data_IF_186575644922
#
_entry.id   IF_186575644922
#
_cell.length_a   1.000
_cell.length_b   1.000
_cell.length_c   1.000
_cell.angle_alpha   90.00
_cell.angle_beta   90.00
_cell.angle_gamma   90.00
#
_symmetry.space_group_name_H-M   'P 1'
#
loop_
_entity.id
_entity.type
_entity.pdbx_description
1 polymer ?
#
# COMPACT_ATOMS: atom_id res chain seq x y z
N UNK A 1 -2.66 -10.71 -8.71
CA UNK A 1 -3.91 -10.31 -8.44
C UNK A 1 -4.45 -9.15 -8.69
N UNK A 2 -4.12 -8.48 -8.26
CA UNK A 2 -4.63 -6.71 -8.13
C UNK A 2 -5.26 -6.47 -9.53
N UNK A 3 -4.74 -6.79 -10.41
CA UNK A 3 -5.23 -6.59 -12.09
C UNK A 3 -6.20 -7.00 -12.70
N UNK A 4 -6.39 -8.63 -12.10
CA UNK A 4 -7.67 -9.35 -11.87
C UNK A 4 -8.85 -8.89 -11.58
N UNK A 5 -9.10 -8.23 -10.04
CA UNK A 5 -9.82 -7.12 -9.26
C UNK A 5 -10.08 -6.06 -10.49
N UNK A 6 -9.25 -5.63 -10.73
CA UNK A 6 -9.38 -4.08 -11.69
C UNK A 6 -10.09 -4.32 -12.65
N UNK A 7 -9.88 -5.35 -13.41
CA UNK A 7 -10.37 -5.89 -14.95
C UNK A 7 -11.49 -6.02 -14.33
N UNK A 8 -12.01 -6.97 -13.72
CA UNK A 8 -13.52 -7.29 -13.09
C UNK A 8 -14.19 -6.24 -12.66
N UNK A 9 -13.80 -5.21 -12.26
CA UNK A 9 -14.47 -4.16 -11.49
C UNK A 9 -15.01 -3.11 -13.09
N UNK A 10 -13.80 -3.46 -14.04
CA UNK A 10 -14.22 -2.25 -15.28
C UNK A 10 -14.46 -2.83 -15.98
N UNK A 11 -14.78 -4.20 -16.51
CA UNK A 11 -15.74 -5.33 -17.11
C UNK A 11 -17.40 -4.90 -16.59
N UNK A 12 -17.52 -5.25 -15.17
CA UNK A 12 -18.88 -5.09 -14.30
C UNK A 12 -19.50 -3.57 -14.62
N UNK A 13 -18.65 -2.61 -14.27
CA UNK A 13 -19.08 -1.02 -14.47
C UNK A 13 -19.64 -1.08 -15.59
N UNK A 14 -18.52 -1.49 -16.67
CA UNK A 14 -19.01 -1.29 -18.37
C UNK A 14 -20.40 -1.96 -18.55
N UNK A 15 -20.58 -3.31 -18.20
CA UNK A 15 -21.78 -3.67 -18.54
C UNK A 15 -22.88 -3.28 -17.63
N UNK A 16 -23.18 -2.94 -16.51
CA UNK A 16 -23.75 -2.24 -16.08
C UNK A 16 -24.24 -0.78 -16.19
N UNK A 17 -23.17 0.04 -16.89
CA UNK A 17 -22.99 0.98 -17.83
C UNK A 17 -24.45 0.89 -18.95
N UNK A 18 -23.51 -0.06 -19.94
CA UNK A 18 -24.48 -0.40 -21.00
C UNK A 18 -26.16 -0.60 -20.73
N UNK A 19 -26.06 -1.57 -19.61
CA UNK A 19 -27.40 -1.72 -18.77
C UNK A 19 -28.46 -0.50 -18.48
N UNK A 20 -27.87 0.59 -17.95
CA UNK A 20 -28.15 1.75 -17.43
C UNK A 20 -28.29 2.73 -18.88
N UNK A 21 -27.39 2.59 -19.58
CA UNK A 21 -28.21 2.73 -20.86
C UNK A 21 -28.94 2.91 -21.83
N UNK A 22 -29.21 1.78 -21.79
CA UNK A 22 -29.91 0.78 -22.36
C UNK A 22 -31.16 0.98 -21.96
N UNK A 23 -31.93 1.31 -20.34
CA UNK A 23 -32.60 1.76 -19.41
C UNK A 23 -33.37 2.83 -19.34
N UNK A 24 -32.38 3.63 -19.32
CA UNK A 24 -32.43 5.62 -19.70
C UNK A 24 -32.93 5.81 -20.95
N UNK A 25 -32.34 5.25 -21.79
CA UNK A 25 -32.55 6.05 -23.39
C UNK A 25 -33.43 5.18 -24.09
N UNK A 26 -33.85 3.97 -23.80
CA UNK A 26 -34.53 2.52 -24.64
C UNK A 26 -35.78 2.62 -24.26
N UNK A 27 -35.38 2.22 -22.49
CA UNK A 27 -36.99 1.00 -22.01
C UNK A 27 -37.72 2.47 -21.31
N UNK A 28 -36.92 3.48 -20.52
CA UNK A 28 -37.23 4.36 -19.58
C UNK A 28 -38.29 5.46 -20.58
N UNK A 29 -38.16 5.89 -21.78
CA UNK A 29 -39.18 6.56 -22.23
C UNK A 29 -40.37 5.73 -23.24
N UNK A 30 -40.16 4.18 -23.22
CA UNK A 30 -41.39 3.89 -23.68
C UNK A 30 -41.47 3.32 -22.62
N UNK A 31 -41.63 3.28 -21.28
CA UNK A 31 -42.46 2.93 -20.03
C UNK A 31 -43.17 4.16 -19.81
N UNK A 32 -42.72 5.32 -19.63
CA UNK A 32 -43.19 6.81 -19.67
C UNK A 32 -44.35 6.70 -20.79
N UNK A 33 -44.50 6.13 -22.22
CA UNK A 33 -44.85 6.76 -23.11
C UNK A 33 -46.17 5.80 -22.64
N UNK A 34 -46.19 4.69 -22.19
CA UNK A 34 -47.42 3.28 -21.95
C UNK A 34 -48.24 3.88 -20.59
N UNK A 35 -47.48 4.42 -19.84
CA UNK A 35 -48.09 4.91 -18.52
C UNK A 35 -48.48 6.61 -18.84
N UNK A 36 -48.33 7.24 -19.53
CA UNK A 36 -48.85 8.26 -19.88
C UNK A 36 -50.32 7.78 -20.71
N UNK A 37 -50.18 6.97 -21.66
CA UNK A 37 -51.01 6.53 -22.15
C UNK A 37 -52.37 5.74 -21.33
N UNK A 38 -51.83 5.13 -20.55
CA UNK A 38 -52.95 4.44 -19.31
C UNK A 38 -53.06 4.98 -18.60
N UNK A 39 -52.61 6.46 -17.99
CA UNK A 39 -52.97 7.54 -17.74
C UNK A 39 -54.38 8.23 -18.44
N UNK A 40 -53.92 8.59 -19.25
CA UNK A 40 -55.31 8.71 -20.26
C UNK A 40 -56.33 8.65 -20.65
N UNK A 41 -56.16 6.98 -20.53
CA UNK A 41 -57.24 5.99 -20.68
C UNK A 41 -58.00 5.70 -19.64
N UNK A 42 -57.75 6.07 -18.44
CA UNK A 42 -58.55 5.59 -16.93
C UNK A 42 -58.97 6.73 -16.79
N UNK A 43 -58.91 7.85 -17.67
CA UNK A 43 -59.73 9.41 -16.80
C UNK A 43 -59.31 9.97 -15.67
N UNK A 44 -58.90 8.76 -14.62
CA UNK A 44 -58.23 9.19 -13.61
C UNK A 44 -57.23 8.97 -12.85
N UNK A 45 -56.44 10.22 -12.37
CA UNK A 45 -55.36 9.55 -11.45
C UNK A 45 -55.16 8.24 -10.59
N UNK A 46 -54.20 7.48 -11.78
CA UNK A 46 -53.73 6.27 -11.33
C UNK A 46 -52.90 6.23 -10.38
N UNK A 47 -52.63 5.62 -9.42
CA UNK A 47 -51.71 5.01 -8.14
C UNK A 47 -50.27 5.23 -8.72
N UNK A 48 -49.17 5.11 -8.13
CA UNK A 48 -47.31 4.72 -8.70
C UNK A 48 -47.83 3.40 -8.36
N UNK A 49 -48.32 2.14 -7.90
CA UNK A 49 -48.90 1.15 -7.81
C UNK A 49 -48.92 0.19 -8.93
N UNK A 50 -50.18 0.90 -9.81
CA UNK A 50 -51.16 0.25 -10.52
C UNK A 50 -50.00 1.23 -12.20
N UNK A 51 -49.01 1.98 -11.76
CA UNK A 51 -48.65 2.15 -13.20
C UNK A 51 -47.25 1.82 -13.30
N UNK A 52 -47.27 1.29 -11.86
CA UNK A 52 -45.33 0.16 -12.49
C UNK A 52 -45.88 -1.27 -12.99
N UNK A 53 -47.14 -1.52 -12.44
CA UNK A 53 -48.13 -3.07 -13.22
C UNK A 53 -48.25 -2.97 -14.90
N UNK A 54 -48.53 -1.58 -15.36
CA UNK A 54 -48.54 -1.88 -16.88
C UNK A 54 -47.50 -1.48 -17.59
N UNK A 55 -46.31 -1.28 -17.10
CA UNK A 55 -44.98 -1.35 -17.47
C UNK A 55 -43.94 -1.97 -16.89
N UNK A 56 -43.72 -3.28 -16.58
CA UNK A 56 -42.81 -3.75 -15.71
C UNK A 56 -41.35 -3.61 -15.70
N UNK A 57 -40.42 -3.15 -15.33
CA UNK A 57 -38.99 -3.30 -15.17
C UNK A 57 -39.04 -4.81 -15.92
N UNK A 58 -37.82 -4.92 -16.59
CA UNK A 58 -37.21 -6.49 -16.45
C UNK A 58 -36.66 -6.54 -15.07
N UNK A 59 -36.69 -7.74 -14.19
CA UNK A 59 -35.32 -7.72 -13.17
C UNK A 59 -34.34 -7.32 -13.20
N UNK A 60 -33.95 -8.26 -14.72
CA UNK A 60 -32.00 -8.34 -14.89
C UNK A 60 -31.74 -6.75 -15.14
N UNK A 61 -32.02 -5.96 -15.74
CA UNK A 61 -32.50 -4.57 -16.04
C UNK A 61 -32.23 -3.49 -14.53
N UNK A 62 -33.29 -3.76 -14.19
CA UNK A 62 -33.29 -3.56 -12.81
C UNK A 62 -32.04 -3.75 -11.77
N UNK A 63 -31.63 -4.82 -11.31
CA UNK A 63 -30.57 -4.96 -10.25
C UNK A 63 -28.90 -4.36 -11.27
N UNK A 64 -29.33 -5.04 -12.48
CA UNK A 64 -27.74 -4.37 -13.30
C UNK A 64 -27.83 -2.64 -13.63
N UNK A 65 -28.98 -1.93 -13.65
CA UNK A 65 -28.60 -0.58 -13.98
C UNK A 65 -28.76 0.07 -12.63
N UNK A 66 -28.99 -0.33 -11.50
CA UNK A 66 -29.01 0.19 -9.92
C UNK A 66 -27.64 0.11 -9.63
N UNK A 67 -26.90 -0.90 -9.82
CA UNK A 67 -25.80 -1.07 -9.46
C UNK A 67 -24.66 -0.64 -10.14
N UNK A 68 -24.82 0.08 -10.99
CA UNK A 68 -24.05 0.86 -11.96
C UNK A 68 -23.56 2.33 -10.97
N UNK A 69 -23.98 3.19 -10.72
CA UNK A 69 -23.66 4.47 -9.80
C UNK A 69 -22.54 4.34 -9.00
N UNK A 70 -22.59 2.99 -8.00
CA UNK A 70 -22.05 2.82 -7.00
C UNK A 70 -20.91 2.20 -7.86
N UNK A 71 -20.88 1.08 -8.56
CA UNK A 71 -19.35 0.67 -9.63
C UNK A 71 -18.91 1.66 -9.86
N UNK A 72 -19.56 3.06 -10.68
CA UNK A 72 -18.78 4.00 -11.42
C UNK A 72 -17.85 4.49 -10.24
N UNK A 73 -18.87 4.89 -9.42
CA UNK A 73 -18.24 5.87 -8.05
C UNK A 73 -16.94 4.70 -7.56
N UNK A 74 -17.03 3.83 -7.80
CA UNK A 74 -16.21 2.97 -7.32
C UNK A 74 -14.74 3.00 -7.57
N UNK A 75 -15.30 2.42 -8.87
CA UNK A 75 -14.01 2.79 -10.14
C UNK A 75 -13.37 3.44 -10.79
N UNK A 76 -13.98 5.34 -10.28
CA UNK A 76 -13.44 6.37 -10.19
C UNK A 76 -12.38 6.81 -8.99
N UNK A 77 -13.02 6.47 -7.80
CA UNK A 77 -12.27 6.29 -6.62
C UNK A 77 -11.16 5.85 -6.18
N UNK A 78 -11.30 4.59 -6.95
CA UNK A 78 -10.05 3.48 -7.57
C UNK A 78 -9.14 3.89 -8.65
N UNK A 79 -9.72 4.52 -9.66
CA UNK A 79 -8.84 4.82 -10.79
C UNK A 79 -8.02 5.95 -10.54
N UNK A 80 -8.29 6.86 -9.52
CA UNK A 80 -7.74 8.26 -9.22
C UNK A 80 -7.00 8.90 -7.98
N UNK A 81 -8.02 8.09 -7.12
CA UNK A 81 -8.00 8.89 -5.81
C UNK A 81 -6.72 7.82 -4.84
N UNK A 82 -7.81 6.57 -4.63
CA UNK A 82 -7.46 5.25 -3.95
C UNK A 82 -7.39 3.74 -3.63
N UNK A 83 -6.38 3.32 -3.95
CA UNK A 83 -6.19 2.28 -4.34
C UNK A 83 -5.76 1.10 -3.45
N UNK A 84 -6.40 0.42 -2.96
CA UNK A 84 -6.50 -0.96 -1.80
C UNK A 84 -5.40 -1.59 -2.14
N UNK A 85 -4.62 -1.75 -1.16
CA UNK A 85 -3.13 -2.87 -0.96
C UNK A 85 -3.36 -3.63 -0.15
N UNK A 86 -3.24 -4.99 -0.63
CA UNK A 86 -2.76 -6.00 0.81
C UNK A 86 -1.63 -6.03 0.92
N UNK A 87 -1.50 -6.69 2.31
CA UNK A 87 0.27 -6.40 2.71
C UNK A 87 0.80 -7.71 3.04
N UNK A 88 1.04 -8.34 2.27
CA UNK A 88 1.40 -10.39 2.82
C UNK A 88 2.65 -10.36 3.64
N UNK A 89 3.72 -9.30 3.42
CA UNK A 89 4.68 -9.94 4.21
C UNK A 89 5.26 -9.00 5.27
N UNK A 90 5.85 -9.29 6.37
CA UNK A 90 6.50 -8.87 7.32
C UNK A 90 7.75 -7.99 7.61
N UNK A 91 7.49 -6.97 6.49
CA UNK A 91 8.42 -6.20 5.95
C UNK A 91 8.73 -4.80 6.68
N UNK A 92 7.54 -4.38 7.01
CA UNK A 92 7.68 -2.99 7.34
C UNK A 92 6.72 -3.34 9.00
N UNK A 93 6.68 -4.28 9.46
CA UNK A 93 6.57 -4.41 10.92
C UNK A 93 7.17 -3.57 11.98
N UNK A 94 6.66 -2.59 12.97
CA UNK A 94 5.55 -3.22 13.52
C UNK A 94 4.02 -2.21 12.81
N UNK A 95 4.48 -1.47 11.90
CA UNK A 95 3.64 -0.25 11.39
C UNK A 95 2.62 -0.90 10.61
N UNK A 96 3.20 -1.89 10.02
CA UNK A 96 2.37 -2.76 8.62
C UNK A 96 2.44 -4.00 9.05
N UNK A 97 1.24 -4.96 9.23
CA UNK A 97 1.49 -6.29 9.51
C UNK A 97 0.55 -7.48 8.37
N UNK A 98 1.52 -8.49 8.16
CA UNK A 98 0.78 -9.59 7.22
C UNK A 98 -0.76 -9.58 7.42
N UNK A 99 -1.35 -9.14 6.58
CA UNK A 99 -2.97 -9.10 6.24
C UNK A 99 -3.71 -7.96 6.53
N UNK A 100 -2.67 -6.69 6.63
CA UNK A 100 -3.40 -5.87 6.62
C UNK A 100 -3.89 -5.48 5.40
N UNK A 101 -4.81 -4.68 5.29
CA UNK A 101 -5.43 -3.89 4.08
C UNK A 101 -5.41 -2.04 3.92
N UNK A 102 -4.24 -1.60 3.62
CA UNK A 102 -4.20 -0.19 3.36
C UNK A 102 -4.84 0.19 2.21
N UNK A 103 -4.91 1.60 2.42
CA UNK A 103 -5.38 3.12 1.64
C UNK A 103 -4.13 3.27 0.83
N UNK A 104 -3.77 3.30 -0.29
CA UNK A 104 -2.93 3.83 -0.82
C UNK A 104 -3.34 5.70 -2.37
N UNK A 105 -2.98 6.43 -1.73
CA UNK A 105 -2.95 7.92 -2.41
C UNK A 105 -2.12 7.81 -3.81
N UNK A 106 -2.48 7.90 -4.63
CA UNK A 106 -1.76 7.74 -5.87
C UNK A 106 -1.50 8.85 -6.44
N UNK A 107 -2.36 9.92 -5.91
CA UNK A 107 -2.14 11.48 -6.54
C UNK A 107 -0.89 12.04 -5.71
N UNK A 108 -0.61 11.88 -4.55
CA UNK A 108 0.92 11.73 -3.52
C UNK A 108 1.99 12.47 -4.65
N UNK A 109 2.08 11.59 -5.45
CA UNK A 109 3.35 11.60 -6.11
C UNK A 109 2.95 11.74 -7.98
N UNK A 110 1.99 12.40 -8.14
CA UNK A 110 1.82 12.58 -10.04
C UNK A 110 0.36 12.12 -10.07
N UNK A 111 -0.39 12.36 -11.01
CA UNK A 111 -1.22 11.32 -11.89
C UNK A 111 -0.57 11.01 -12.82
N UNK A 112 -0.79 9.80 -12.75
CA UNK A 112 -0.44 8.95 -13.88
C UNK A 112 -1.11 7.89 -14.52
N UNK A 113 -1.22 8.12 -15.98
CA UNK A 113 -1.74 7.83 -16.89
C UNK A 113 -2.19 6.02 -16.35
N UNK A 114 -3.72 5.30 -16.52
CA UNK A 114 -3.93 3.82 -15.95
C UNK A 114 -3.03 3.11 -16.69
N UNK A 115 -2.73 3.33 -18.40
CA UNK A 115 -2.59 2.24 -18.90
C UNK A 115 -0.63 2.43 -19.69
N UNK A 116 -0.28 3.46 -19.42
CA UNK A 116 1.28 3.72 -19.56
C UNK A 116 1.85 4.28 -18.25
N UNK A 117 1.32 4.61 -17.27
CA UNK A 117 2.01 5.14 -15.95
C UNK A 117 2.62 6.20 -16.01
N UNK A 118 2.40 7.15 -17.55
CA UNK A 118 3.06 8.13 -17.27
C UNK A 118 2.87 9.29 -16.30
N UNK A 119 3.69 10.26 -16.10
CA UNK A 119 3.29 11.10 -15.14
C UNK A 119 2.39 12.35 -16.00
N UNK A 120 1.42 12.60 -15.97
CA UNK A 120 -0.08 13.35 -16.56
C UNK A 120 0.49 14.90 -15.84
N UNK A 121 0.48 14.92 -14.40
CA UNK A 121 0.33 15.65 -13.82
C UNK A 121 1.28 15.85 -12.20
N UNK A 122 2.18 15.93 -12.30
CA UNK A 122 2.62 16.52 -11.50
C UNK A 122 2.37 17.37 -10.08
N UNK A 123 2.08 16.45 -9.39
CA UNK A 123 1.28 16.33 -7.83
C UNK A 123 2.08 16.94 -6.64
N UNK A 124 3.06 16.00 -6.77
CA UNK A 124 4.08 16.07 -5.38
C UNK A 124 5.03 14.68 -5.59
N UNK A 125 6.14 14.61 -4.54
CA UNK A 125 7.21 14.12 -4.39
C UNK A 125 7.37 13.25 -2.74
N UNK A 126 7.47 11.90 -2.90
CA UNK A 126 7.87 11.45 -1.30
C UNK A 126 8.22 12.27 -0.62
N UNK A 127 7.88 12.82 0.49
CA UNK A 127 8.47 12.88 1.77
C UNK A 127 9.22 12.08 2.70
N UNK A 128 10.18 12.47 3.56
CA UNK A 128 11.04 11.93 4.50
C UNK A 128 10.42 11.39 5.45
N UNK A 129 10.46 10.09 5.88
CA UNK A 129 9.55 9.09 6.64
C UNK A 129 8.09 8.71 5.42
N UNK A 130 7.74 8.62 4.33
CA UNK A 130 6.66 8.60 4.04
C UNK A 130 6.65 6.79 3.86
N UNK A 131 5.92 6.61 3.97
CA UNK A 131 4.59 4.73 3.47
C UNK A 131 4.63 5.17 1.76
N UNK A 132 5.83 4.22 0.86
CA UNK A 132 5.57 4.97 -0.02
C UNK A 132 5.52 3.37 -0.46
N UNK A 133 4.07 2.98 -1.60
CA UNK A 133 4.80 1.77 -2.71
C UNK A 133 5.09 2.25 -3.79
N UNK A 134 5.93 1.07 -4.41
CA UNK A 134 6.21 1.19 -5.94
C UNK A 134 6.45 0.00 -6.21
N UNK A 135 6.94 0.19 -8.28
CA UNK A 135 7.29 -1.01 -8.59
C UNK A 135 8.74 -1.51 -8.16
N UNK A 136 8.93 -2.44 -7.91
CA UNK A 136 10.02 -3.13 -7.20
C UNK A 136 11.18 -3.31 -8.72
N UNK A 137 12.30 -2.36 -8.88
CA UNK A 137 13.13 -2.22 -9.75
C UNK A 137 13.91 -3.06 -10.56
N UNK A 138 13.74 -4.33 -9.63
CA UNK A 138 14.21 -5.74 -11.07
C UNK A 138 13.62 -6.25 -11.23
N UNK A 139 12.29 -6.53 -10.85
CA UNK A 139 10.98 -6.96 -11.60
C UNK A 139 9.29 -5.95 -11.21
N UNK A 140 9.40 -5.09 -12.35
CA UNK A 140 8.03 -3.90 -12.04
C UNK A 140 6.55 -4.68 -11.72
N UNK A 141 6.65 -5.76 -12.38
CA UNK A 141 5.62 -6.75 -11.82
C UNK A 141 4.95 -7.06 -10.71
N UNK A 142 6.03 -6.77 -9.41
CA UNK A 142 5.49 -6.65 -8.46
C UNK A 142 5.56 -5.11 -7.64
N UNK A 143 4.08 -5.06 -6.80
CA UNK A 143 4.48 -3.92 -6.40
C UNK A 143 5.03 -4.27 -4.34
N UNK A 144 6.23 -3.21 -4.20
CA UNK A 144 6.52 -3.17 -2.84
C UNK A 144 6.16 -1.82 -2.14
N UNK A 145 6.01 -1.87 -0.65
CA UNK A 145 6.01 -1.23 0.03
C UNK A 145 7.03 -1.01 1.19
N UNK A 146 8.28 0.48 1.33
CA UNK A 146 8.76 0.76 2.16
C UNK A 146 8.90 1.88 2.76
N UNK A 147 9.65 2.37 3.50
CA UNK A 147 9.47 3.81 4.04
C UNK A 147 10.52 4.84 3.37
N UNK A 148 10.58 5.66 2.97
CA UNK A 148 11.15 6.73 2.29
C UNK A 148 12.29 7.39 2.98
N UNK A 149 13.42 6.66 3.15
CA UNK A 149 14.32 7.28 4.20
C UNK A 149 15.13 7.94 3.96
N UNK A 150 15.84 8.24 2.47
CA UNK A 150 17.03 8.73 1.40
C UNK A 150 15.69 9.23 0.79
N UNK A 151 16.20 11.01 0.13
CA UNK A 151 15.62 11.54 -0.35
C UNK A 151 16.50 11.82 -1.47
N UNK A 152 16.19 12.07 -3.03
CA UNK A 152 17.45 13.20 -3.95
C UNK A 152 18.54 13.81 -3.06
N UNK A 153 19.55 13.52 -3.77
CA UNK A 153 20.67 14.22 -3.16
C UNK A 153 21.41 14.18 -1.46
N UNK A 154 20.61 13.36 -0.65
CA UNK A 154 20.72 12.60 0.58
C UNK A 154 21.91 12.41 0.72
N UNK A 155 23.17 11.72 1.29
CA UNK A 155 23.62 11.03 1.62
C UNK A 155 22.99 10.04 2.55
N UNK A 156 22.99 9.02 2.94
CA UNK A 156 23.01 7.88 3.43
C UNK A 156 23.62 6.42 4.33
N UNK A 157 24.09 6.86 5.51
CA UNK A 157 25.04 5.46 6.00
C UNK A 157 24.17 4.89 6.98
N UNK A 158 24.73 3.77 7.08
CA UNK A 158 24.25 2.77 7.77
C UNK A 158 25.00 1.97 8.71
N UNK A 159 24.57 1.79 9.87
CA UNK A 159 25.45 1.25 11.06
C UNK A 159 24.73 0.22 11.09
N UNK A 160 25.49 -1.19 10.62
CA UNK A 160 24.72 -2.70 10.61
C UNK A 160 24.74 -2.87 12.18
N UNK A 161 25.69 -2.86 12.78
CA UNK A 161 26.04 -3.39 14.28
C UNK A 161 24.71 -2.12 15.11
N UNK A 162 25.00 -1.16 15.08
CA UNK A 162 23.99 -0.04 16.06
C UNK A 162 22.61 -0.10 15.29
N UNK A 163 22.52 -0.82 14.39
CA UNK A 163 20.60 -0.33 13.57
C UNK A 163 20.41 0.72 12.95
N UNK A 164 21.58 1.65 13.35
CA UNK A 164 20.65 3.53 12.99
C UNK A 164 21.43 4.06 11.43
N UNK A 165 20.22 4.90 11.27
CA UNK A 165 20.91 5.57 9.78
C UNK A 165 21.24 7.21 10.06
N UNK A 166 22.39 7.14 9.50
CA UNK A 166 22.78 8.88 9.33
C UNK A 166 22.63 9.13 8.26
N UNK A 167 22.03 10.37 8.12
CA UNK A 167 21.09 11.31 6.50
C UNK A 167 21.72 12.98 6.76
N UNK A 168 22.31 13.15 5.91
CA UNK A 168 23.24 14.39 5.84
C UNK A 168 22.96 15.20 4.26
N UNK A 169 21.28 15.48 4.11
CA UNK A 169 21.02 16.41 2.91
C UNK A 169 21.64 17.13 1.80
N UNK A 170 21.57 17.05 0.57
CA UNK A 170 21.67 18.27 0.00
C UNK A 170 23.38 17.99 -0.20
N UNK A 171 23.93 16.49 -0.10
CA UNK A 171 25.41 16.22 -0.50
C UNK A 171 25.47 15.48 -1.86
N UNK A 172 25.09 16.32 -2.39
CA UNK A 172 25.36 15.90 -4.22
C UNK A 172 26.69 16.25 -4.60
N UNK A 173 27.73 15.89 -5.22
CA UNK A 173 29.10 15.62 -5.77
C UNK A 173 29.79 17.11 -5.35
N UNK A 174 30.42 17.46 -4.61
CA UNK A 174 31.44 18.45 -4.45
C UNK A 174 31.16 19.28 -3.35
N UNK A 175 30.15 19.25 -2.69
CA UNK A 175 30.05 20.27 -1.57
C UNK A 175 30.28 19.69 -0.35
N UNK A 176 30.81 20.23 0.58
CA UNK A 176 30.68 19.90 1.98
C UNK A 176 29.88 19.62 2.57
N UNK A 177 29.45 18.31 3.17
CA UNK A 177 28.41 17.70 3.72
C UNK A 177 28.37 18.27 5.29
N UNK A 178 27.51 19.55 5.41
CA UNK A 178 28.13 19.83 6.79
C UNK A 178 26.56 19.95 7.32
N UNK A 179 25.59 19.80 7.09
CA UNK A 179 24.42 19.78 7.74
C UNK A 179 24.07 18.06 7.70
N UNK A 180 23.77 17.63 8.89
CA UNK A 180 23.11 16.13 9.43
C UNK A 180 21.53 16.79 9.60
N UNK A 181 20.71 15.67 9.28
CA UNK A 181 19.66 15.84 9.20
C UNK A 181 19.55 15.31 11.12
N UNK A 182 18.90 15.99 11.71
CA UNK A 182 18.70 15.22 13.35
C UNK A 182 17.79 13.48 13.12
N UNK A 183 18.84 12.57 13.31
CA UNK A 183 17.79 11.53 13.45
C UNK A 183 18.12 11.07 14.88
N UNK A 184 17.24 10.33 15.25
CA UNK A 184 17.25 10.37 17.11
C UNK A 184 16.37 8.76 17.65
N UNK A 185 17.22 8.52 18.17
CA UNK A 185 16.36 6.94 18.61
C UNK A 185 15.81 6.70 20.20
N UNK A 186 14.84 6.27 19.92
CA UNK A 186 14.89 5.74 21.51
C UNK A 186 15.15 4.56 22.22
N UNK A 187 15.52 4.59 23.43
CA UNK A 187 15.58 3.11 24.18
C UNK A 187 14.79 2.13 23.33
N UNK A 188 15.61 1.03 23.18
CA UNK A 188 15.42 -0.47 23.18
C UNK A 188 14.93 -1.19 24.12
N UNK A 189 13.32 -1.79 23.40
CA UNK A 189 12.75 -2.64 24.12
C UNK A 189 11.88 -3.61 23.54
N UNK A 190 11.81 -4.71 24.66
CA UNK A 190 10.98 -6.22 23.58
C UNK A 190 9.62 -5.79 23.22
N UNK A 191 9.69 -5.96 21.58
CA UNK A 191 8.18 -5.79 20.94
C UNK A 191 7.36 -6.93 21.34
N UNK A 192 6.07 -6.87 20.98
CA UNK A 192 4.59 -8.04 21.26
C UNK A 192 4.88 -9.21 20.37
N UNK A 193 6.14 -9.04 19.32
CA UNK A 193 6.69 -10.08 18.11
C UNK A 193 7.20 -10.88 18.40
N UNK A 194 7.30 -12.14 18.53
CA UNK A 194 7.82 -13.00 18.21
C UNK A 194 8.29 -14.08 16.95
N UNK A 195 9.63 -13.77 16.32
CA UNK A 195 9.64 -14.09 14.84
C UNK A 195 10.63 -16.19 15.02
N UNK A 196 9.85 -17.29 14.45
CA UNK A 196 9.82 -18.37 14.79
C UNK A 196 11.12 -18.81 12.84
N UNK A 197 11.44 -19.99 13.39
CA UNK A 197 12.05 -20.27 12.71
C UNK A 197 12.09 -21.89 12.26
N UNK A 198 11.72 -22.05 11.24
CA UNK A 198 11.97 -23.56 10.96
C UNK A 198 13.15 -23.91 10.80
N UNK A 199 13.77 -25.11 10.77
CA UNK A 199 15.00 -26.09 10.58
C UNK A 199 14.93 -26.44 9.47
N UNK A 200 15.06 -26.09 8.24
CA UNK A 200 15.11 -26.91 6.83
C UNK A 200 16.94 -27.32 6.72
N UNK A 201 17.41 -28.41 6.71
CA UNK A 201 18.56 -28.34 5.58
C UNK A 201 19.21 -28.05 6.30
N UNK A 202 19.69 -27.89 8.18
CA UNK A 202 20.79 -27.14 8.63
C UNK A 202 20.79 -25.75 8.20
N UNK A 203 19.82 -24.80 7.72
CA UNK A 203 19.99 -23.96 8.09
C UNK A 203 18.24 -23.49 8.83
N UNK A 204 18.15 -22.40 9.22
CA UNK A 204 17.24 -21.28 10.04
C UNK A 204 16.78 -20.81 9.24
N UNK A 205 15.55 -21.00 8.57
CA UNK A 205 14.41 -19.88 7.48
C UNK A 205 13.49 -20.07 8.70
N UNK A 206 12.77 -18.60 8.70
CA UNK A 206 11.60 -17.66 8.78
C UNK A 206 10.74 -18.72 9.02
N UNK A 207 9.50 -19.01 9.87
CA UNK A 207 8.26 -19.68 9.84
C UNK A 207 7.22 -18.68 9.72
N UNK A 208 7.42 -17.82 10.53
CA UNK A 208 6.53 -16.62 10.48
C UNK A 208 6.34 -15.50 11.76
N UNK A 209 5.62 -14.63 12.31
CA UNK A 209 5.95 -13.81 12.83
C UNK A 209 4.00 -13.51 14.05
N UNK A 210 4.32 -14.04 15.28
CA UNK A 210 3.96 -14.07 16.09
C UNK A 210 3.70 -12.70 17.31
N UNK A 211 2.13 -12.33 17.51
CA UNK A 211 1.89 -11.61 17.88
C UNK A 211 1.80 -12.44 19.70
N UNK A 212 2.79 -11.94 20.70
CA UNK A 212 3.07 -13.07 21.78
C UNK A 212 3.15 -12.14 22.97
N UNK A 213 2.06 -11.87 23.69
CA UNK A 213 2.17 -11.21 25.48
C UNK A 213 3.70 -10.99 25.71
N UNK A 214 4.14 -9.78 26.34
CA UNK A 214 5.11 -9.58 27.17
C UNK A 214 6.11 -10.94 28.04
N UNK A 215 4.87 -10.84 28.97
CA UNK A 215 5.25 -12.15 30.03
C UNK A 215 5.25 -13.72 29.33
N UNK A 216 5.18 -13.92 27.72
CA UNK A 216 5.14 -15.33 27.33
C UNK A 216 6.19 -15.18 26.40
N UNK A 217 6.40 -16.74 26.24
CA UNK A 217 7.47 -16.86 25.52
C UNK A 217 6.97 -17.97 24.23
N UNK A 218 6.96 -18.20 22.95
CA UNK A 218 7.26 -19.05 22.14
C UNK A 218 8.34 -20.09 21.86
N UNK A 219 7.77 -20.75 21.65
CA UNK A 219 9.09 -22.08 21.63
C UNK A 219 9.35 -22.44 20.14
N UNK A 220 11.00 -22.41 19.94
CA UNK A 220 11.84 -21.98 18.80
C UNK A 220 11.50 -20.58 18.32
N UNK A 221 11.39 -19.52 18.97
CA UNK A 221 11.05 -18.05 18.55
C UNK A 221 11.93 -17.14 19.25
N UNK A 222 12.13 -16.10 18.35
CA UNK A 222 13.16 -15.23 19.22
C UNK A 222 12.15 -13.58 19.13
N UNK A 223 12.55 -13.11 20.53
CA UNK A 223 11.39 -11.99 20.80
C UNK A 223 11.93 -10.62 19.62
N UNK A 224 11.52 -10.20 19.35
CA UNK A 224 11.79 -8.71 18.10
C UNK A 224 11.78 -7.98 19.48
N UNK A 225 13.09 -6.91 19.05
CA UNK A 225 13.16 -5.79 19.59
C UNK A 225 12.65 -4.51 18.91
N UNK A 226 12.20 -3.60 19.73
CA UNK A 226 11.03 -2.23 18.93
C UNK A 226 12.06 -1.26 19.64
N UNK A 227 12.42 -0.24 18.37
CA UNK A 227 12.63 1.24 19.26
C UNK A 227 12.16 2.11 18.59
N UNK A 228 11.51 3.57 18.88
CA UNK A 228 11.25 4.04 17.71
C UNK A 228 12.74 5.41 16.99
N UNK A 229 12.46 5.55 15.57
CA UNK A 229 13.21 6.19 15.03
C UNK A 229 12.14 7.34 14.50
N UNK A 230 13.13 8.65 14.76
CA UNK A 230 12.69 9.85 14.11
C UNK A 230 13.69 9.60 13.31
N UNK A 231 13.20 10.45 12.25
CA UNK A 231 13.84 11.20 10.70
C UNK A 231 13.04 12.25 10.75
N UNK A 232 13.87 13.34 11.27
CA UNK A 232 13.66 14.82 11.20
C UNK A 232 12.36 15.66 12.10
N UNK A 233 11.79 15.11 11.45
CA UNK A 233 10.35 15.73 12.11
C UNK A 233 8.80 13.85 11.95
N UNK A 234 9.32 13.37 11.75
CA UNK A 234 8.78 11.88 11.21
C UNK A 234 9.00 11.01 12.49
N UNK A 235 8.59 10.59 13.40
CA UNK A 235 8.58 9.49 14.30
C UNK A 235 7.89 8.34 14.20
N UNK A 236 8.84 6.89 14.18
CA UNK A 236 7.62 5.64 13.82
C UNK A 236 8.65 4.72 14.01
N UNK A 237 8.44 3.45 14.62
CA UNK A 237 8.81 2.14 15.21
C UNK A 237 9.54 1.00 13.94
N UNK A 238 10.63 0.57 14.44
CA UNK A 238 11.22 -0.17 13.96
C UNK A 238 11.57 -1.76 14.98
N UNK A 239 11.53 -2.67 13.81
CA UNK A 239 11.72 -3.82 14.86
C UNK A 239 13.33 -3.99 14.12
N UNK A 240 13.56 -5.06 15.03
CA UNK A 240 15.28 -5.67 14.95
C UNK A 240 15.51 -7.13 15.99
N UNK A 241 15.75 -8.24 15.62
CA UNK A 241 16.72 -9.32 15.54
C UNK A 241 17.62 -9.04 16.27
N UNK A 242 17.44 -9.11 17.59
CA UNK A 242 18.79 -9.10 18.71
C UNK A 242 19.98 -10.23 18.25
N UNK A 243 19.64 -10.92 17.30
CA UNK A 243 21.19 -11.54 17.12
C UNK A 243 21.68 -12.02 15.56
N UNK A 244 20.87 -10.87 14.95
CA UNK A 244 21.27 -11.00 13.42
C UNK A 244 21.97 -9.77 13.15
N UNK A 245 22.88 -9.78 12.53
CA UNK A 245 23.51 -8.24 11.94
C UNK A 245 23.53 -8.85 10.21
N UNK A 246 23.30 -7.73 9.79
CA UNK A 246 23.72 -7.73 8.03
C UNK A 246 24.56 -7.84 7.58
N UNK A 247 24.70 -9.01 6.56
CA UNK A 247 26.10 -9.06 5.94
C UNK A 247 26.06 -8.30 4.53
N UNK A 248 27.34 -7.13 5.56
CA UNK A 248 27.70 -6.34 4.33
C UNK A 248 28.22 -6.31 2.73
N UNK A 249 28.61 -7.65 2.62
CA UNK A 249 29.09 -8.44 1.36
C UNK A 249 28.12 -8.55 0.39
N UNK A 250 26.55 -8.43 1.03
CA UNK A 250 25.00 -8.83 0.22
C UNK A 250 24.53 -7.23 0.14
N UNK A 251 25.42 -6.14 0.42
CA UNK A 251 24.91 -5.19 0.50
C UNK A 251 24.92 -4.36 -1.39
N UNK A 252 24.38 -4.14 -1.87
CA UNK A 252 24.23 -2.70 -3.34
C UNK A 252 25.63 -1.94 -2.91
N UNK A 253 26.48 -2.03 -3.55
CA UNK A 253 27.40 -1.17 -3.18
C UNK A 253 27.85 -0.06 -4.45
N UNK A 254 27.19 0.83 -3.98
CA UNK A 254 27.18 2.61 -4.68
C UNK A 254 28.82 2.35 -5.78
N UNK A 255 28.99 2.76 -6.67
CA UNK A 255 30.45 2.70 -7.26
C UNK A 255 31.07 4.24 -6.81
N UNK A 256 32.45 3.97 -6.27
CA UNK A 256 33.05 5.46 -5.49
C UNK A 256 32.19 5.66 -3.87
N UNK A 257 31.68 4.85 -3.70
CA UNK A 257 30.96 4.79 -2.42
C UNK A 257 31.41 4.07 -1.19
N UNK A 258 31.69 4.12 0.04
CA UNK A 258 32.26 3.11 0.77
C UNK A 258 31.15 2.47 1.21
N UNK A 259 31.48 0.88 1.94
CA UNK A 259 30.13 0.50 1.98
C UNK A 259 29.08 0.48 3.22
N UNK A 260 28.01 0.41 2.86
CA UNK A 260 26.89 0.87 3.74
C UNK A 260 26.81 2.43 3.70
N UNK A 261 27.17 3.00 2.66
CA UNK A 261 27.12 4.62 2.41
C UNK A 261 26.65 4.66 1.08
N UNK A 262 25.45 5.67 0.50
CA UNK A 262 24.79 5.48 -0.65
C UNK A 262 24.66 7.15 -0.79
N UNK A 263 24.93 7.88 -1.88
CA UNK A 263 24.39 9.01 -2.07
C UNK A 263 23.47 9.20 -3.04
N UNK A 264 21.82 9.39 -3.12
CA UNK A 264 20.77 8.93 -3.66
C UNK A 264 20.71 10.08 -5.15
N UNK A 265 21.12 9.54 -5.82
CA UNK A 265 20.90 10.08 -7.34
C UNK A 265 19.21 11.31 -7.32
N UNK A 266 19.60 12.08 -8.32
CA UNK A 266 18.51 13.28 -8.66
C UNK A 266 17.46 12.18 -9.19
N UNK A 267 15.98 12.04 -8.80
CA UNK A 267 14.86 11.30 -9.14
C UNK A 267 14.43 9.82 -8.59
N UNK A 268 15.23 9.18 -7.62
CA UNK A 268 15.54 8.34 -6.87
C UNK A 268 15.26 8.74 -5.48
N UNK A 269 14.91 7.42 -4.72
CA UNK A 269 14.72 7.62 -3.76
C UNK A 269 15.61 5.99 -2.85
N UNK A 270 15.39 6.13 -1.66
CA UNK A 270 16.20 5.03 -1.00
C UNK A 270 15.46 4.50 0.40
N UNK A 271 15.07 3.50 0.07
CA UNK A 271 13.75 2.58 0.45
C UNK A 271 14.24 2.05 1.56
N UNK A 272 13.83 2.16 3.06
CA UNK A 272 14.18 0.78 3.82
C UNK A 272 12.35 0.24 4.62
N UNK A 273 12.59 -1.22 4.88
CA UNK A 273 11.69 -1.40 5.96
C UNK A 273 11.79 -1.71 7.41
N UNK A 274 10.55 -1.34 7.99
CA UNK A 274 10.61 -0.62 9.72
C UNK A 274 11.07 -2.08 10.23
N UNK A 275 10.97 -3.64 9.23
CA UNK A 275 11.16 -4.27 10.29
C UNK A 275 12.81 -4.21 9.17
N UNK A 276 13.63 -4.28 10.31
CA UNK A 276 15.03 -4.01 9.54
C UNK A 276 15.78 -5.20 9.15
N UNK A 277 15.81 -5.98 10.08
CA UNK A 277 16.21 -7.44 9.57
C UNK A 277 15.75 -8.47 8.99
N UNK A 278 14.13 -7.96 8.37
CA UNK A 278 13.92 -8.60 7.52
C UNK A 278 12.90 -8.30 6.92
N UNK A 279 13.95 -7.47 5.66
CA UNK A 279 13.59 -6.45 4.70
C UNK A 279 14.50 -6.61 3.69
N UNK A 280 13.80 -7.16 2.75
CA UNK A 280 14.84 -6.72 1.36
C UNK A 280 14.21 -5.11 1.06
N UNK A 281 15.42 -4.34 1.05
CA UNK A 281 15.31 -3.05 0.74
C UNK A 281 15.97 -2.18 -0.12
N UNK A 282 16.48 -0.98 -0.30
CA UNK A 282 17.58 -0.46 -1.01
C UNK A 282 18.99 -0.77 -0.42
N UNK A 283 18.99 -1.00 0.88
CA UNK A 283 20.35 -1.45 1.00
C UNK A 283 20.86 -2.85 0.21
N UNK A 284 20.22 -3.75 -0.27
CA UNK A 284 20.31 -5.22 -0.98
C UNK A 284 20.34 -4.26 -2.62
N UNK A 285 18.95 -4.26 -2.90
CA UNK A 285 19.08 -3.84 -4.53
C UNK A 285 19.11 -2.62 -4.88
N UNK A 286 19.68 -1.26 -4.10
CA UNK A 286 19.81 -0.13 -4.71
C UNK A 286 18.21 0.66 -4.78
N UNK A 287 18.52 1.95 -5.52
CA UNK A 287 17.94 3.03 -5.20
C UNK A 287 16.13 2.82 -6.02
N UNK A 288 15.19 3.60 -5.89
CA UNK A 288 14.02 3.59 -6.72
C UNK A 288 13.42 4.73 -7.40
N UNK A 289 13.70 4.81 -8.64
CA UNK A 289 13.21 6.03 -9.30
C UNK A 289 11.71 6.36 -9.26
N UNK A 290 11.71 7.79 -9.17
CA UNK A 290 10.28 8.30 -9.16
C UNK A 290 9.65 8.00 -10.25
N UNK A 291 9.84 7.50 -10.99
CA UNK A 291 8.71 6.54 -12.63
C UNK A 291 8.06 5.20 -11.67
N UNK A 292 9.12 5.09 -10.74
CA UNK A 292 8.04 3.42 -10.14
C UNK A 292 7.32 3.56 -8.90
N UNK A 293 7.06 5.06 -8.65
CA UNK A 293 6.18 5.37 -7.42
C UNK A 293 5.02 4.90 -7.86
N UNK A 294 4.21 4.44 -6.47
CA UNK A 294 2.81 4.30 -6.97
C UNK A 294 1.62 5.00 -6.29
N UNK A 295 2.08 5.55 -4.80
CA UNK A 295 1.43 6.08 -4.31
C UNK A 295 2.25 6.08 -2.96
N UNK A 296 1.21 6.79 -1.73
CA UNK A 296 1.73 7.12 -0.24
C UNK A 296 0.59 6.02 0.76
N UNK A 297 0.97 5.08 1.48
CA UNK A 297 0.23 4.39 2.26
C UNK A 297 -0.43 5.61 3.26
N UNK A 298 -1.97 5.64 3.56
CA UNK A 298 -2.08 6.91 4.28
C UNK A 298 -2.76 6.45 5.54
N UNK A 299 -3.67 4.96 5.08
CA UNK A 299 -4.88 4.32 6.45
C UNK A 299 -4.57 3.31 6.14
N UNK A 300 -4.95 2.08 7.03
CA UNK A 300 -5.16 0.79 7.03
C UNK A 300 -6.44 1.09 7.43
N UNK A 301 -7.39 0.30 5.89
CA UNK A 301 -8.69 0.16 6.54
C UNK A 301 -9.87 -1.17 6.82
N UNK A 302 -9.16 -2.21 6.73
CA UNK A 302 -9.33 -3.59 7.00
C UNK A 302 -7.58 -4.05 7.69
N UNK A 303 -8.23 -5.47 8.65
CA UNK A 303 -6.93 -6.36 9.06
C UNK A 303 -7.57 -7.13 9.47
N UNK A 304 -6.78 -8.20 9.02
CA UNK A 304 -7.07 -9.93 9.08
C UNK A 304 -5.90 -10.64 9.83
N UNK A 305 -6.07 -10.48 11.08
CA UNK A 305 -4.86 -12.12 11.38
C UNK A 305 -4.91 -13.07 10.54
N UNK A 306 -3.33 -13.30 9.94
CA UNK A 306 -3.35 -14.49 9.52
C UNK A 306 -1.56 -14.33 9.20
N UNK A 307 -0.69 -15.55 9.37
CA UNK A 307 0.94 -15.40 8.34
C UNK A 307 0.66 -15.55 7.24
N UNK A 308 2.24 -15.34 6.59
CA UNK A 308 2.56 -15.43 4.83
C UNK A 308 2.11 -17.01 4.64
N UNK A 309 0.88 -17.12 3.27
CA UNK A 309 0.42 -17.70 2.78
C UNK A 309 -1.06 -18.89 3.18
N UNK A 310 -1.24 -18.51 4.62
CA UNK A 310 -2.36 -18.88 5.36
C UNK A 310 -3.63 -18.41 5.54
N UNK A 311 -4.71 -18.68 5.97
CA UNK A 311 -5.99 -17.89 5.81
C UNK A 311 -6.22 -17.34 7.00
N UNK A 312 -7.25 -16.24 7.05
CA UNK A 312 -7.43 -15.57 8.31
C UNK A 312 -8.08 -16.36 9.18
N UNK A 313 -7.46 -16.31 10.54
CA UNK A 313 -7.87 -16.79 12.01
C UNK A 313 -8.50 -15.29 12.54
N UNK A 314 -8.80 -14.91 12.58
CA UNK A 314 -9.46 -13.37 12.97
C UNK A 314 -9.06 -11.93 12.26
N UNK A 315 -9.87 -10.94 13.06
CA UNK A 315 -10.10 -9.51 12.67
C UNK A 315 -9.34 -8.47 13.79
N UNK A 316 -8.86 -7.88 13.09
CA UNK A 316 -7.37 -6.81 13.97
C UNK A 316 -8.44 -5.13 13.84
N UNK A 317 -9.63 -4.76 14.60
CA UNK A 317 -10.30 -4.11 14.34
C UNK A 317 -9.43 -2.60 15.29
N UNK A 318 -8.50 -3.23 16.17
CA UNK A 318 -8.19 -2.03 16.65
C UNK A 318 -6.71 -1.48 15.97
N UNK A 319 -6.22 -2.08 14.33
CA UNK A 319 -5.68 -1.22 13.73
C UNK A 319 -6.11 -0.58 12.64
N UNK A 320 -7.56 -0.84 12.36
CA UNK A 320 -8.32 0.51 11.65
C UNK A 320 -7.94 1.96 11.85
N UNK A 321 -7.03 2.43 10.80
CA UNK A 321 -6.90 4.21 11.18
C UNK A 321 -5.69 4.37 10.38
N UNK A 322 -5.47 5.89 10.22
CA UNK A 322 -4.11 6.33 10.05
C UNK A 322 -2.94 6.11 10.24
N UNK A 323 -1.78 5.88 9.09
CA UNK A 323 -0.42 5.45 9.30
C UNK A 323 0.01 6.20 9.41
N UNK A 324 1.49 6.11 10.68
CA UNK A 324 2.47 6.98 10.86
C UNK A 324 3.70 6.62 10.81
#
# INVERSE_FOLDING_TARGET
MANMFALILVIATLVTGILWCVDKFVFAPKRRARQAAAQTASGDALDNATLNKVAPKPGWLETGASVFPVLAIVLIVRSFLYEPFQIPSGSMMPTLLIGDFILVEKFAYGIKDPIYQKTLIETGHPKRGDIVVFKYPEDPKLDYIKRAVGLPGDKITYDPVAKEVTIQPGCSSGQACENALPVTYSNVEPSDFVQTFARRNGGEATSGFFEVPLNETKENGIRLTERKETLGDVTHRILMVPIAQDQLGMYYQQPGQPLATWVVPPGQYFMMGDNRDNSADSRYWGFVPEANLVGKAVAIWMSFDKQEGEWPTGVRLSRIGGIH
#
